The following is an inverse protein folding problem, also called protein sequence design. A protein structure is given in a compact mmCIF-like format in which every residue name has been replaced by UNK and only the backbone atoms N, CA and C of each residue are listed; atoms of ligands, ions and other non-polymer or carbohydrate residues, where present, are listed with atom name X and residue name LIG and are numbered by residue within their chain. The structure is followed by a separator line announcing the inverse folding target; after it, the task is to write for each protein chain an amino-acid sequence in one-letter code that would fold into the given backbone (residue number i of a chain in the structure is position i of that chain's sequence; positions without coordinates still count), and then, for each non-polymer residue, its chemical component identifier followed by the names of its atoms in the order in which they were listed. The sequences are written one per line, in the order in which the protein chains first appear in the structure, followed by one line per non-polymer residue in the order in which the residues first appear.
data_IF_512972340886
#
_entry.id   IF_512972340886
#
_cell.length_a   1.000
_cell.length_b   1.000
_cell.length_c   1.000
_cell.angle_alpha   90.00
_cell.angle_beta   90.00
_cell.angle_gamma   90.00
#
_symmetry.space_group_name_H-M   'P 1'
#
loop_
_entity.id
_entity.type
_entity.pdbx_description
1 polymer ?
#
# COMPACT_ATOMS: atom_id res chain seq x y z
N UNK A 1 -23.10 3.54 30.75
CA UNK A 1 -22.78 4.80 30.24
C UNK A 1 -22.36 5.07 29.58
N UNK A 2 -22.74 4.62 27.86
CA UNK A 2 -23.39 5.75 26.90
C UNK A 2 -22.41 7.04 26.73
N UNK A 3 -22.82 8.22 25.89
CA UNK A 3 -22.19 8.70 24.55
C UNK A 3 -21.15 8.02 24.03
N UNK A 4 -21.53 8.15 22.75
CA UNK A 4 -22.09 9.59 21.51
C UNK A 4 -22.68 8.60 20.91
N UNK A 5 -24.20 9.50 20.40
CA UNK A 5 -24.54 9.63 19.51
C UNK A 5 -24.17 10.67 18.17
N UNK A 6 -24.12 10.04 17.33
CA UNK A 6 -23.78 11.56 16.35
C UNK A 6 -24.82 11.50 15.28
N UNK A 7 -24.86 13.12 15.23
CA UNK A 7 -26.24 13.38 14.28
C UNK A 7 -26.03 14.10 13.05
N UNK A 8 -26.58 13.99 11.83
CA UNK A 8 -25.55 14.55 10.48
C UNK A 8 -26.50 15.66 9.76
N UNK A 9 -26.35 17.07 10.58
CA UNK A 9 -27.01 17.94 9.93
C UNK A 9 -26.06 19.24 10.68
N UNK A 10 -24.91 19.66 10.12
CA UNK A 10 -24.33 20.82 10.51
C UNK A 10 -23.39 21.25 9.09
N UNK A 11 -23.60 22.37 8.46
CA UNK A 11 -22.83 22.43 7.35
C UNK A 11 -21.87 23.28 7.26
N UNK A 12 -21.27 24.10 8.61
CA UNK A 12 -20.32 24.73 8.72
C UNK A 12 -19.17 24.62 9.89
N UNK A 13 -18.07 23.15 9.29
CA UNK A 13 -16.96 23.50 9.71
C UNK A 13 -16.08 23.55 9.02
N UNK A 14 -15.48 24.18 8.08
CA UNK A 14 -14.50 24.19 7.64
C UNK A 14 -13.29 25.01 8.08
N UNK A 15 -12.93 24.49 8.85
CA UNK A 15 -12.22 25.31 9.78
C UNK A 15 -10.59 24.07 10.29
N UNK A 16 -9.63 24.45 10.20
CA UNK A 16 -8.39 24.63 10.88
C UNK A 16 -7.96 23.09 11.40
N UNK A 17 -7.54 22.10 10.96
CA UNK A 17 -7.47 20.56 12.33
C UNK A 17 -5.84 21.11 12.05
N UNK A 18 -5.39 21.54 13.37
CA UNK A 18 -3.98 21.31 13.75
C UNK A 18 -4.29 19.93 14.70
N UNK A 19 -3.26 19.34 13.67
CA UNK A 19 -2.93 17.57 14.43
C UNK A 19 -2.19 17.59 15.48
N UNK A 20 -2.13 17.34 16.60
CA UNK A 20 -1.07 17.67 17.69
C UNK A 20 0.15 17.04 17.25
N UNK A 21 1.35 18.00 18.04
CA UNK A 21 2.56 17.42 17.60
C UNK A 21 3.23 16.52 18.92
N UNK A 22 2.85 15.29 18.08
CA UNK A 22 3.20 13.77 18.55
C UNK A 22 4.56 14.48 18.63
N UNK A 23 5.16 13.89 20.38
CA UNK A 23 6.71 14.68 21.06
C UNK A 23 7.76 14.21 20.18
N UNK A 24 8.27 14.15 18.78
CA UNK A 24 9.79 13.82 18.05
C UNK A 24 10.65 14.21 19.48
N UNK A 25 10.53 14.36 20.26
CA UNK A 25 12.17 15.00 21.56
C UNK A 25 12.76 13.99 22.32
N UNK A 26 12.42 12.19 21.65
CA UNK A 26 12.54 11.38 22.14
C UNK A 26 13.52 10.42 21.42
N UNK A 27 14.02 10.75 19.76
CA UNK A 27 14.18 9.88 19.27
C UNK A 27 15.75 10.18 18.74
N UNK A 28 16.17 11.47 19.44
CA UNK A 28 17.34 12.63 18.97
C UNK A 28 18.40 11.49 20.18
N UNK A 29 18.02 10.98 21.37
CA UNK A 29 18.99 10.82 21.88
C UNK A 29 20.33 9.98 22.12
N UNK A 30 19.89 8.57 21.27
CA UNK A 30 20.79 7.10 21.38
C UNK A 30 20.97 6.77 19.64
N UNK A 31 21.30 7.92 19.24
CA UNK A 31 21.99 7.63 17.82
C UNK A 31 23.96 7.97 17.64
N UNK A 32 24.07 7.42 19.23
CA UNK A 32 24.92 7.04 19.93
C UNK A 32 26.26 6.31 19.35
N UNK A 33 26.13 5.83 17.96
CA UNK A 33 27.42 5.76 16.48
C UNK A 33 26.96 6.64 15.43
N UNK A 34 28.03 7.27 15.84
CA UNK A 34 28.62 8.31 14.61
C UNK A 34 27.22 9.54 13.91
N UNK A 35 26.52 10.24 14.78
CA UNK A 35 26.18 11.35 14.19
C UNK A 35 26.68 12.06 13.14
N UNK A 36 27.32 11.57 12.37
CA UNK A 36 27.88 12.51 10.98
C UNK A 36 28.16 11.09 10.08
N UNK A 37 28.47 10.07 10.57
CA UNK A 37 28.23 9.12 8.72
C UNK A 37 26.83 8.40 8.97
N UNK A 38 26.12 8.80 10.04
CA UNK A 38 24.46 8.95 10.24
C UNK A 38 23.93 9.92 9.67
N UNK A 39 24.34 10.89 9.60
CA UNK A 39 23.85 12.03 9.40
C UNK A 39 24.32 12.00 7.47
N UNK A 40 24.86 11.75 7.18
CA UNK A 40 25.65 11.57 5.63
C UNK A 40 25.35 10.43 5.01
N UNK A 41 25.28 9.48 5.86
CA UNK A 41 24.64 7.79 5.16
C UNK A 41 22.90 7.83 5.33
N UNK A 42 22.34 8.35 6.08
CA UNK A 42 20.74 8.96 6.14
C UNK A 42 20.74 10.06 5.23
N UNK A 43 21.53 10.54 4.45
CA UNK A 43 21.50 11.21 3.04
C UNK A 43 22.35 10.84 1.69
N UNK A 44 21.88 9.08 1.66
CA UNK A 44 23.23 8.51 0.74
C UNK A 44 22.21 7.17 -0.18
N UNK A 45 21.40 6.33 0.67
CA UNK A 45 20.68 5.05 0.20
C UNK A 45 19.49 4.80 0.18
N UNK A 46 18.42 4.98 -0.83
CA UNK A 46 17.27 3.29 -1.22
C UNK A 46 17.38 3.47 -2.58
N UNK A 47 17.71 2.08 -3.30
CA UNK A 47 17.83 1.20 -3.73
C UNK A 47 16.47 2.00 -5.46
N UNK A 48 16.82 1.26 -6.51
CA UNK A 48 17.38 -0.15 -7.31
C UNK A 48 16.94 -0.08 -8.78
N UNK A 49 18.33 -0.95 -9.52
CA UNK A 49 17.58 -1.56 -10.23
C UNK A 49 18.70 -2.57 -11.35
N UNK A 50 19.13 -3.75 -11.45
CA UNK A 50 19.65 -4.20 -12.31
C UNK A 50 19.67 -4.12 -13.86
N UNK A 51 18.97 -3.48 -14.13
CA UNK A 51 18.42 -3.68 -15.54
C UNK A 51 19.38 -2.38 -16.41
N UNK A 52 19.54 -1.72 -15.92
CA UNK A 52 20.30 -0.45 -16.34
C UNK A 52 21.51 -0.22 -16.81
N UNK A 53 22.24 -1.01 -16.07
CA UNK A 53 23.96 -1.11 -16.37
C UNK A 53 23.98 -1.94 -17.50
N UNK A 54 22.91 -2.29 -18.86
CA UNK A 54 23.30 -2.79 -19.77
C UNK A 54 22.91 -1.53 -21.17
N UNK A 55 22.18 -0.17 -20.96
CA UNK A 55 22.10 0.39 -21.70
C UNK A 55 23.05 1.85 -21.13
N UNK A 56 23.76 2.40 -22.30
CA UNK A 56 24.55 3.87 -22.00
C UNK A 56 23.05 4.90 -21.40
N UNK A 57 23.91 5.54 -20.50
CA UNK A 57 23.29 6.85 -20.09
C UNK A 57 23.33 7.86 -21.50
N UNK A 58 21.86 8.09 -22.10
CA UNK A 58 20.94 8.87 -22.56
C UNK A 58 21.69 10.34 -21.75
N UNK A 59 21.72 11.49 -23.24
CA UNK A 59 21.84 12.87 -22.47
C UNK A 59 21.02 12.84 -21.15
N UNK A 60 21.67 14.07 -20.79
CA UNK A 60 20.65 14.67 -19.36
C UNK A 60 19.25 14.94 -19.99
N UNK A 61 18.71 14.38 -19.11
CA UNK A 61 16.80 15.35 -19.50
C UNK A 61 16.93 16.11 -17.98
N UNK A 62 17.07 17.04 -18.64
CA UNK A 62 17.16 18.61 -17.76
C UNK A 62 15.11 18.41 -17.33
N UNK A 63 14.83 18.20 -16.21
CA UNK A 63 13.63 18.18 -15.75
C UNK A 63 13.54 20.22 -14.77
N UNK A 64 12.98 20.51 -15.12
CA UNK A 64 12.40 21.78 -14.99
C UNK A 64 11.57 22.14 -13.65
N UNK A 65 11.68 23.25 -12.99
CA UNK A 65 11.63 23.55 -11.22
C UNK A 65 11.71 22.66 -10.22
N UNK A 66 12.57 23.51 -9.03
CA UNK A 66 12.47 24.81 -8.47
C UNK A 66 13.98 25.24 -8.90
N UNK A 67 14.15 26.60 -9.09
CA UNK A 67 15.91 27.11 -8.61
C UNK A 67 16.01 27.39 -7.31
N UNK A 68 16.61 26.07 -6.76
CA UNK A 68 16.47 25.40 -4.85
C UNK A 68 17.76 26.41 -4.09
N UNK A 69 16.91 27.36 -3.60
CA UNK A 69 17.74 28.38 -2.87
C UNK A 69 18.98 27.28 -2.05
N UNK A 70 20.64 28.12 -2.92
CA UNK A 70 21.96 27.69 -2.92
C UNK A 70 22.28 27.86 -1.37
N UNK A 71 20.71 28.84 -0.38
CA UNK A 71 21.79 28.89 0.73
C UNK A 71 20.11 29.31 1.53
N UNK A 72 20.19 28.77 3.14
CA UNK A 72 19.15 29.07 3.75
C UNK A 72 19.45 30.07 5.22
N UNK A 73 18.91 30.78 5.72
CA UNK A 73 19.36 31.74 6.67
C UNK A 73 18.79 31.00 7.40
N UNK A 74 19.35 30.23 8.79
CA UNK A 74 18.00 29.81 9.87
C UNK A 74 18.94 30.33 11.18
N UNK A 75 18.50 31.20 12.46
CA UNK A 75 18.47 31.60 13.23
C UNK A 75 20.05 32.79 13.01
N UNK A 76 20.08 33.53 11.85
CA UNK A 76 21.01 34.23 11.62
C UNK A 76 22.38 33.57 10.83
N UNK A 77 22.20 31.83 10.80
CA UNK A 77 23.39 31.67 10.26
C UNK A 77 23.38 31.39 8.82
N UNK A 78 24.64 31.10 8.20
CA UNK A 78 24.18 30.43 6.64
C UNK A 78 24.33 29.36 7.07
N UNK A 79 23.15 28.48 6.50
CA UNK A 79 23.06 26.98 6.02
C UNK A 79 23.81 26.82 4.41
N UNK A 80 24.35 26.02 4.23
CA UNK A 80 24.77 25.23 2.48
C UNK A 80 23.54 24.69 2.54
N UNK A 81 22.71 24.90 1.49
CA UNK A 81 21.91 23.48 0.70
C UNK A 81 22.40 22.97 -0.79
N UNK A 82 22.93 21.56 -0.39
CA UNK A 82 23.68 20.61 -1.25
C UNK A 82 22.67 20.05 -1.66
N UNK A 83 22.63 19.31 -3.06
CA UNK A 83 21.99 17.96 -3.69
C UNK A 83 23.13 17.45 -4.48
N UNK A 84 23.13 16.49 -3.55
CA UNK A 84 23.90 14.62 -3.74
C UNK A 84 23.10 13.47 -4.80
N UNK A 85 23.26 13.61 -5.44
CA UNK A 85 22.81 12.71 -6.66
C UNK A 85 23.68 11.35 -6.36
N UNK A 86 22.89 9.86 -6.71
CA UNK A 86 24.02 8.81 -6.71
C UNK A 86 23.09 7.84 -7.39
N UNK A 87 22.91 7.72 -8.37
CA UNK A 87 22.37 7.03 -9.49
C UNK A 87 20.77 7.93 -9.82
N UNK A 88 19.75 7.46 -9.14
CA UNK A 88 18.35 8.01 -9.77
C UNK A 88 18.12 8.93 -8.47
N UNK A 89 18.59 8.33 -6.97
CA UNK A 89 18.71 8.81 -6.54
C UNK A 89 19.22 10.23 -5.46
N UNK A 90 18.47 11.65 -4.83
CA UNK A 90 19.07 12.70 -4.66
C UNK A 90 18.68 13.32 -3.03
N UNK A 91 19.63 13.40 -2.51
CA UNK A 91 19.37 13.91 -1.19
C UNK A 91 19.67 15.59 -1.04
N UNK A 92 19.31 16.29 -0.34
CA UNK A 92 19.53 17.39 0.31
C UNK A 92 20.38 17.32 1.64
N UNK A 93 21.37 18.10 1.66
CA UNK A 93 22.23 18.59 2.80
C UNK A 93 21.98 19.94 3.06
N UNK A 94 21.82 19.59 4.14
CA UNK A 94 21.56 21.31 5.31
C UNK A 94 22.27 21.21 5.78
N UNK A 95 23.55 22.00 6.00
CA UNK A 95 24.56 22.29 6.85
C UNK A 95 25.41 23.33 6.95
N UNK A 96 25.84 23.79 7.71
CA UNK A 96 27.09 24.88 7.71
C UNK A 96 28.58 24.37 7.88
N UNK A 97 28.90 25.17 7.59
CA UNK A 97 31.00 24.84 7.22
C UNK A 97 31.28 24.71 8.08
N UNK A 98 31.26 25.13 9.56
CA UNK A 98 31.64 24.19 10.85
C UNK A 98 31.26 22.66 10.81
N UNK A 99 29.97 22.33 9.97
CA UNK A 99 29.45 20.86 10.38
C UNK A 99 30.12 20.30 9.47
N UNK A 100 30.59 20.88 8.53
CA UNK A 100 31.45 20.19 7.27
C UNK A 100 32.98 19.76 7.73
N UNK A 101 33.45 20.91 8.49
CA UNK A 101 34.89 21.05 9.73
C UNK A 101 34.91 19.70 10.28
N UNK A 102 33.54 19.62 11.46
CA UNK A 102 33.68 18.45 12.11
C UNK A 102 33.85 17.43 11.71
N UNK A 103 32.75 16.44 10.50
CA UNK A 103 32.85 15.60 9.87
C UNK A 103 34.50 15.21 9.19
N UNK A 104 34.86 16.29 8.63
CA UNK A 104 36.63 16.04 8.04
C UNK A 104 37.58 15.95 9.15
N UNK A 105 37.55 16.20 9.96
CA UNK A 105 38.48 15.70 10.84
C UNK A 105 38.52 14.47 11.58
N UNK A 106 36.94 14.60 11.68
CA UNK A 106 36.87 12.86 12.22
C UNK A 106 36.88 11.72 11.42
N UNK A 107 36.78 12.05 10.29
CA UNK A 107 37.30 10.72 9.22
C UNK A 107 38.51 11.12 8.37
N UNK A 108 39.25 12.03 8.10
CA UNK A 108 40.68 12.50 8.11
C UNK A 108 41.25 13.00 9.20
N UNK A 109 42.01 12.11 10.02
CA UNK A 109 43.04 12.65 11.07
C UNK A 109 43.98 12.92 10.68
N UNK A 110 44.37 12.73 9.73
CA UNK A 110 46.07 13.81 9.02
C UNK A 110 45.33 14.26 7.79
N UNK A 111 45.40 15.63 8.13
CA UNK A 111 45.43 16.79 7.48
C UNK A 111 45.61 17.12 5.81
N UNK A 112 46.59 16.54 5.59
CA UNK A 112 46.57 15.92 4.49
C UNK A 112 46.33 14.93 3.12
N UNK A 113 45.42 14.82 4.17
CA UNK A 113 44.68 13.60 3.46
C UNK A 113 42.77 14.25 3.37
N UNK A 114 42.65 15.63 3.81
CA UNK A 114 41.51 16.37 4.04
C UNK A 114 41.47 16.67 2.37
N UNK A 115 40.31 16.53 1.92
CA UNK A 115 39.60 17.16 0.13
C UNK A 115 38.62 18.41 0.51
N UNK A 116 38.64 19.40 1.98
CA UNK A 116 37.94 19.92 2.48
C UNK A 116 38.14 21.31 2.14
N UNK A 117 37.71 22.23 1.43
CA UNK A 117 38.00 23.72 0.85
C UNK A 117 37.86 24.76 1.98
N UNK A 118 39.12 25.15 1.99
CA UNK A 118 39.39 26.24 3.10
C UNK A 118 38.94 27.36 3.46
N UNK A 119 38.23 27.42 4.76
CA UNK A 119 37.90 28.24 5.56
C UNK A 119 38.44 29.86 5.23
N UNK A 120 37.52 30.23 4.33
CA UNK A 120 37.75 31.70 3.97
C UNK A 120 37.00 32.89 4.69
N UNK A 121 37.35 34.09 5.46
CA UNK A 121 36.25 34.54 6.04
C UNK A 121 35.34 35.46 4.78
N UNK A 122 33.69 35.44 5.52
CA UNK A 122 32.92 35.48 4.41
C UNK A 122 32.79 37.75 4.63
N UNK A 123 34.11 37.77 4.21
CA UNK A 123 33.49 39.86 3.62
C UNK A 123 32.43 39.50 3.00
N UNK A 124 31.05 39.96 3.86
CA UNK A 124 29.56 40.46 3.50
C UNK A 124 28.84 39.47 1.89
N UNK A 125 28.35 38.36 2.37
CA UNK A 125 27.27 37.67 1.30
C UNK A 125 27.27 38.17 -0.01
N UNK A 126 28.39 37.68 -0.64
CA UNK A 126 28.69 37.28 -2.33
C UNK A 126 28.65 36.67 -2.52
N UNK A 127 27.42 36.66 -3.57
CA UNK A 127 26.66 35.26 -4.35
C UNK A 127 27.58 34.56 -5.05
N UNK A 128 28.13 34.84 -5.49
CA UNK A 128 29.16 34.25 -6.61
C UNK A 128 30.83 33.75 -5.39
N UNK A 129 31.09 34.14 -4.15
CA UNK A 129 31.64 33.03 -3.40
C UNK A 129 30.66 32.35 -3.18
N UNK A 130 29.31 32.35 -2.32
CA UNK A 130 28.52 31.83 -1.68
C UNK A 130 28.24 30.47 -2.46
N UNK A 131 27.63 30.68 -3.89
CA UNK A 131 27.82 29.41 -5.56
C UNK A 131 29.27 28.71 -5.56
N UNK A 132 30.25 29.41 -5.39
CA UNK A 132 31.60 28.73 -5.58
C UNK A 132 31.50 27.79 -4.22
N UNK A 133 31.72 27.92 -2.80
CA UNK A 133 31.78 27.44 -1.26
C UNK A 133 30.74 26.28 -1.91
N UNK A 134 29.30 26.67 -2.37
CA UNK A 134 28.35 25.38 -2.23
C UNK A 134 28.85 24.40 -3.65
N UNK A 135 29.34 24.42 -4.18
CA UNK A 135 30.04 23.95 -5.95
C UNK A 135 31.45 22.92 -4.66
N UNK A 136 32.15 23.81 -4.34
CA UNK A 136 33.50 23.33 -3.81
C UNK A 136 33.10 22.14 -2.50
N UNK A 137 32.19 22.48 -1.53
CA UNK A 137 31.80 21.33 -0.90
C UNK A 137 30.77 20.00 -1.47
N UNK A 138 30.26 20.62 -2.32
CA UNK A 138 29.36 19.86 -3.59
C UNK A 138 30.64 18.29 -3.78
N UNK A 139 31.74 19.24 -4.71
CA UNK A 139 32.46 18.25 -5.18
C UNK A 139 33.10 17.32 -3.82
N UNK A 140 33.51 18.08 -2.61
CA UNK A 140 34.24 17.33 -1.65
C UNK A 140 33.28 16.39 -1.37
N UNK A 141 31.97 16.38 -1.10
CA UNK A 141 30.67 15.43 -0.71
C UNK A 141 30.87 14.60 -1.83
N UNK A 142 31.15 14.65 -2.97
CA UNK A 142 31.19 13.15 -4.29
C UNK A 142 32.20 12.62 -4.36
N UNK A 143 33.62 13.22 -3.99
CA UNK A 143 35.02 12.80 -4.07
C UNK A 143 34.83 11.98 -2.68
N UNK A 144 34.57 12.02 -1.54
CA UNK A 144 34.20 11.11 0.29
C UNK A 144 33.74 10.42 -0.27
N UNK A 145 32.79 10.24 -0.94
CA UNK A 145 31.67 9.31 -1.55
C UNK A 145 32.23 8.06 -2.79
N UNK A 146 32.71 8.24 -3.62
CA UNK A 146 33.67 8.16 -4.44
C UNK A 146 34.94 7.37 -3.81
N UNK A 147 35.69 8.14 -2.73
CA UNK A 147 36.48 6.78 -1.81
C UNK A 147 35.98 6.02 -1.27
N UNK A 148 34.88 5.78 -0.76
CA UNK A 148 34.13 4.73 -0.11
C UNK A 148 33.65 4.00 -1.04
N UNK A 149 33.45 3.74 -2.26
CA UNK A 149 33.09 2.89 -3.13
C UNK A 149 34.43 2.02 -3.44
N UNK A 150 35.59 3.22 -3.87
CA UNK A 150 36.99 2.66 -4.04
C UNK A 150 37.42 1.64 -3.14
N UNK A 151 37.19 1.95 -1.88
CA UNK A 151 37.62 1.58 -0.59
C UNK A 151 36.64 -0.32 -0.42
N UNK A 152 35.68 -0.01 -0.92
CA UNK A 152 34.61 -1.13 -1.01
C UNK A 152 35.03 -2.14 -1.84
N UNK A 153 35.69 -1.66 -3.60
CA UNK A 153 35.91 -2.62 -4.26
C UNK A 153 36.99 -3.42 -3.77
N UNK A 154 37.71 -3.11 -3.07
CA UNK A 154 39.05 -3.78 -2.06
C UNK A 154 39.00 -4.73 -1.40
N UNK A 155 37.88 -4.61 -1.00
CA UNK A 155 36.75 -5.60 0.40
C UNK A 155 36.14 -6.39 0.66
N UNK A 156 35.06 -6.37 -0.76
CA UNK A 156 33.93 -6.92 -0.47
C UNK A 156 33.75 -7.31 -2.03
N UNK A 157 32.84 -9.02 -2.21
CA UNK A 157 32.22 -9.45 -3.78
C UNK A 157 31.08 -8.97 -4.16
N UNK A 158 30.79 -8.00 -3.32
CA UNK A 158 29.24 -7.73 -3.31
C UNK A 158 28.76 -6.67 -4.43
N UNK A 159 27.55 -7.16 -5.19
CA UNK A 159 27.25 -5.90 -6.22
C UNK A 159 26.52 -5.06 -5.86
N UNK A 160 25.90 -4.70 -4.65
CA UNK A 160 25.62 -3.58 -4.21
C UNK A 160 26.66 -2.73 -3.19
N UNK A 161 26.79 -1.11 -3.57
CA UNK A 161 27.51 -0.06 -3.24
C UNK A 161 27.52 -0.24 -1.54
N UNK A 162 28.65 -0.12 -0.55
CA UNK A 162 28.83 -0.47 0.55
C UNK A 162 27.53 0.61 1.43
N UNK A 163 27.79 1.70 0.85
CA UNK A 163 26.89 2.85 1.79
C UNK A 163 25.52 2.44 1.98
N UNK A 164 25.02 1.30 0.57
CA UNK A 164 23.28 0.58 0.62
C UNK A 164 23.16 -0.07 1.57
N UNK A 165 24.38 -0.94 1.61
CA UNK A 165 24.60 -2.46 2.43
C UNK A 165 24.42 -1.28 3.74
N UNK A 166 25.41 -0.79 4.25
CA UNK A 166 25.42 -0.11 5.97
C UNK A 166 24.21 0.22 5.89
N UNK A 167 23.03 0.91 5.38
CA UNK A 167 21.96 1.55 5.75
C UNK A 167 21.32 0.41 6.01
N UNK A 168 20.66 -0.83 5.01
CA UNK A 168 19.89 -1.76 5.13
C UNK A 168 20.57 -2.31 6.36
N UNK A 169 21.79 -2.79 6.48
CA UNK A 169 22.21 -3.36 7.82
C UNK A 169 21.76 -2.33 9.02
N UNK A 170 22.06 -1.13 9.02
CA UNK A 170 21.95 -0.31 10.03
C UNK A 170 20.16 -0.16 10.77
N UNK A 171 19.20 -0.25 9.36
CA UNK A 171 17.80 -0.77 9.43
C UNK A 171 17.55 -1.84 10.16
N UNK A 172 18.18 -2.92 9.63
CA UNK A 172 17.86 -4.34 10.18
C UNK A 172 18.81 -4.33 11.80
N UNK A 173 19.31 -3.74 12.16
CA UNK A 173 20.49 -4.09 13.10
C UNK A 173 19.28 -3.13 14.32
N UNK A 174 18.99 -1.62 13.97
CA UNK A 174 18.18 -1.27 15.34
C UNK A 174 16.61 -2.21 15.26
N UNK A 175 15.91 -2.12 13.85
CA UNK A 175 15.24 -3.12 14.07
C UNK A 175 14.96 -4.71 15.18
N UNK A 176 16.35 -4.99 15.12
CA UNK A 176 16.17 -6.49 15.60
C UNK A 176 16.76 -5.84 17.04
N UNK A 177 17.16 -5.00 17.72
CA UNK A 177 17.52 -4.32 18.77
C UNK A 177 16.19 -4.01 19.62
N UNK A 178 15.02 -3.51 18.69
CA UNK A 178 13.87 -3.41 19.10
C UNK A 178 13.12 -4.60 19.13
N UNK A 179 12.97 -5.58 18.12
CA UNK A 179 12.71 -6.64 18.20
C UNK A 179 12.55 -7.87 19.51
N UNK A 180 14.47 -7.61 19.94
CA UNK A 180 14.61 -8.13 21.11
C UNK A 180 13.97 -7.82 22.50
N UNK A 181 14.03 -6.20 22.51
CA UNK A 181 13.19 -5.73 23.60
C UNK A 181 12.00 -5.69 23.81
N UNK A 182 11.02 -5.96 22.56
CA UNK A 182 9.38 -5.64 22.29
C UNK A 182 8.70 -6.93 21.63
N UNK A 183 9.61 -7.59 20.98
CA UNK A 183 8.94 -8.54 19.90
C UNK A 183 8.03 -9.43 20.52
N UNK A 184 7.94 -10.02 21.44
CA UNK A 184 7.14 -10.89 21.90
C UNK A 184 6.37 -10.37 22.62
N UNK A 185 6.32 -8.98 22.84
CA UNK A 185 4.94 -8.59 23.81
C UNK A 185 3.90 -8.66 22.52
N UNK A 186 4.23 -8.01 20.92
CA UNK A 186 3.82 -8.23 19.97
C UNK A 186 2.86 -9.56 19.63
N UNK A 187 3.72 -10.59 19.84
CA UNK A 187 3.23 -11.80 19.75
C UNK A 187 2.13 -12.46 20.55
N UNK A 188 2.67 -12.03 22.08
CA UNK A 188 1.82 -12.11 23.01
C UNK A 188 0.51 -11.78 23.21
N UNK A 189 0.60 -10.47 22.91
CA UNK A 189 -0.79 -9.46 23.24
C UNK A 189 -1.61 -9.61 21.65
N UNK A 190 -1.10 -9.67 20.62
CA UNK A 190 -1.89 -9.86 19.57
C UNK A 190 -2.07 -8.43 18.91
N UNK A 191 -1.44 -7.86 19.18
CA UNK A 191 -1.39 -6.07 19.24
C UNK A 191 -0.83 -6.21 17.54
N UNK A 192 -1.05 -5.38 16.51
CA UNK A 192 -0.66 -5.04 15.37
C UNK A 192 0.85 -4.95 15.52
N UNK A 193 1.64 -5.33 14.91
CA UNK A 193 2.74 -4.51 14.80
C UNK A 193 3.27 -3.68 13.40
N UNK A 194 3.40 -2.45 14.20
CA UNK A 194 4.00 -1.47 13.03
C UNK A 194 4.41 -1.47 12.16
N UNK A 195 5.02 -1.62 10.67
CA UNK A 195 5.95 -1.51 10.34
C UNK A 195 5.93 -0.37 8.71
N UNK A 196 6.94 0.22 8.30
CA UNK A 196 6.88 0.84 7.36
C UNK A 196 7.23 0.45 6.24
N UNK A 197 7.46 0.69 4.91
CA UNK A 197 7.53 0.45 3.19
C UNK A 197 9.45 -0.01 3.39
N UNK A 198 10.01 0.87 4.24
CA UNK A 198 11.56 0.91 4.23
C UNK A 198 12.37 -0.10 5.23
N UNK A 199 11.84 -0.21 6.22
CA UNK A 199 11.87 -1.31 6.94
C UNK A 199 12.05 -2.91 6.04
N UNK A 200 10.58 -3.00 5.68
CA UNK A 200 9.97 -4.05 4.64
C UNK A 200 11.26 -4.39 3.49
N UNK A 201 11.49 -3.03 2.64
CA UNK A 201 12.49 -3.07 1.86
C UNK A 201 14.00 -3.68 2.19
N UNK A 202 14.33 -2.87 3.29
CA UNK A 202 15.27 -3.27 4.47
C UNK A 202 15.85 -5.31 4.45
N UNK A 203 14.64 -5.32 5.02
CA UNK A 203 14.30 -6.75 4.99
C UNK A 203 14.36 -7.83 3.79
N UNK A 204 13.94 -7.38 3.02
CA UNK A 204 14.00 -7.91 1.77
C UNK A 204 15.04 -7.90 1.01
N UNK A 205 15.91 -6.91 0.90
CA UNK A 205 17.14 -6.73 0.57
C UNK A 205 18.07 -7.76 0.98
N UNK A 206 18.27 -7.53 2.54
CA UNK A 206 18.72 -8.31 3.57
C UNK A 206 19.48 -9.52 3.15
N UNK A 207 17.90 -10.26 2.87
CA UNK A 207 17.46 -11.67 2.21
C UNK A 207 18.19 -11.74 0.86
N UNK A 208 18.14 -10.86 0.55
CA UNK A 208 19.25 -11.34 -1.08
C UNK A 208 20.69 -10.82 -0.79
N UNK A 209 21.17 -10.80 0.46
CA UNK A 209 22.80 -10.87 0.56
C UNK A 209 23.25 -12.61 0.88
N UNK A 210 23.99 -12.92 0.45
CA UNK A 210 24.79 -14.21 0.88
C UNK A 210 25.75 -14.24 1.98
N UNK A 211 24.67 -13.37 3.57
CA UNK A 211 25.91 -13.23 4.45
C UNK A 211 25.59 -13.65 5.59
N UNK A 212 26.02 -14.17 6.86
CA UNK A 212 25.43 -14.61 8.36
C UNK A 212 24.35 -14.25 8.72
N UNK A 213 23.55 -14.57 9.59
CA UNK A 213 22.80 -13.49 10.09
C UNK A 213 22.85 -12.88 10.96
N UNK A 214 24.09 -13.51 11.93
CA UNK A 214 24.83 -12.73 13.28
C UNK A 214 25.43 -11.58 12.65
N UNK A 215 25.49 -10.35 13.15
CA UNK A 215 26.21 -9.17 13.00
C UNK A 215 27.16 -9.37 14.13
N UNK A 216 29.00 -8.62 13.31
CA UNK A 216 29.89 -8.65 14.51
C UNK A 216 29.40 -7.74 15.67
N UNK A 217 28.59 -6.56 15.78
CA UNK A 217 28.14 -6.14 16.66
C UNK A 217 27.48 -6.48 18.04
N UNK A 218 27.66 -7.54 18.02
CA UNK A 218 26.36 -8.63 19.38
C UNK A 218 25.51 -9.49 18.58
N UNK A 219 25.16 -10.09 20.01
CA UNK A 219 23.96 -11.01 19.61
C UNK A 219 22.66 -10.42 19.68
N UNK A 220 22.73 -9.30 20.44
CA UNK A 220 21.34 -8.46 19.98
C UNK A 220 21.05 -7.83 18.40
N UNK A 221 21.47 -7.78 17.55
CA UNK A 221 21.47 -7.13 16.08
C UNK A 221 21.77 -8.36 15.13
N UNK A 222 21.40 -10.10 15.63
CA UNK A 222 21.72 -11.36 14.90
C UNK A 222 19.61 -10.96 13.99
N UNK A 223 20.33 -10.72 12.71
CA UNK A 223 19.26 -10.60 11.80
C UNK A 223 18.10 -12.43 12.13
N UNK A 224 18.43 -12.86 12.47
CA UNK A 224 17.67 -14.21 12.78
C UNK A 224 16.75 -13.53 13.77
N UNK A 225 17.15 -12.70 14.61
CA UNK A 225 15.49 -12.20 16.05
C UNK A 225 14.13 -11.42 14.66
N UNK A 226 14.82 -10.81 13.74
CA UNK A 226 13.76 -10.32 12.82
C UNK A 226 13.06 -11.76 12.13
N UNK A 227 13.52 -12.35 11.83
CA UNK A 227 13.22 -13.82 10.81
C UNK A 227 12.41 -14.30 11.95
N UNK A 228 13.21 -14.87 13.03
CA UNK A 228 11.70 -15.53 14.06
C UNK A 228 10.92 -15.08 14.18
N UNK A 229 10.84 -13.33 14.53
CA UNK A 229 9.69 -12.41 14.69
C UNK A 229 8.51 -12.49 13.58
N UNK A 230 9.07 -12.42 12.28
CA UNK A 230 8.36 -12.28 11.00
C UNK A 230 7.24 -13.49 10.94
N UNK A 231 8.59 -14.66 11.16
CA UNK A 231 7.78 -16.18 11.25
C UNK A 231 6.62 -16.30 12.47
N UNK A 232 6.39 -15.70 13.25
CA UNK A 232 5.97 -15.75 14.45
C UNK A 232 4.72 -14.55 14.86
N UNK A 233 4.84 -13.61 13.88
CA UNK A 233 3.61 -12.39 14.14
C UNK A 233 2.49 -12.92 13.54
N UNK A 234 1.35 -12.58 13.71
CA UNK A 234 -0.21 -12.87 13.69
C UNK A 234 -0.80 -11.53 12.90
N UNK A 235 -0.41 -10.41 13.53
CA UNK A 235 -1.10 -9.14 13.40
C UNK A 235 0.25 -7.74 12.73
N UNK A 236 -0.36 -7.98 11.41
CA UNK A 236 0.81 -6.94 10.47
C UNK A 236 0.30 -5.93 10.03
N UNK A 237 0.17 -4.64 10.86
CA UNK A 237 0.12 -3.26 10.16
C UNK A 237 1.27 -2.40 8.95
N UNK A 238 1.00 -1.98 7.67
CA UNK A 238 1.95 -1.70 7.29
C UNK A 238 1.59 -0.12 6.78
N UNK A 239 2.16 0.60 7.35
CA UNK A 239 1.95 2.39 7.44
C UNK A 239 3.04 3.16 6.34
N UNK A 240 2.48 2.83 5.28
CA UNK A 240 3.00 4.10 4.19
C UNK A 240 2.91 5.33 4.16
N UNK A 241 4.09 6.23 3.54
CA UNK A 241 4.51 7.81 3.89
C UNK A 241 4.03 7.88 2.62
N UNK A 242 3.78 9.74 2.58
CA UNK A 242 3.30 10.11 1.37
C UNK A 242 4.44 11.55 1.54
N UNK A 243 5.07 11.62 2.44
CA UNK A 243 6.46 12.03 2.57
C UNK A 243 7.61 11.26 1.92
N UNK A 244 8.79 12.37 1.55
CA UNK A 244 10.24 12.20 1.09
C UNK A 244 10.84 10.92 2.89
N UNK A 245 11.18 9.97 1.96
CA UNK A 245 12.21 8.87 3.63
C UNK A 245 13.38 10.73 3.97
N UNK A 246 13.46 10.73 5.23
CA UNK A 246 14.53 12.23 5.53
C UNK A 246 14.32 13.45 4.39
N UNK A 247 15.65 13.81 3.97
CA UNK A 247 16.31 14.66 3.04
C UNK A 247 16.13 13.79 1.56
N UNK A 248 15.47 13.05 1.44
CA UNK A 248 16.05 12.35 0.04
C UNK A 248 15.25 12.52 -0.92
N UNK A 249 14.75 12.16 -1.83
CA UNK A 249 13.84 11.96 -3.19
C UNK A 249 12.97 10.64 -2.80
N UNK A 250 13.22 9.95 -2.22
CA UNK A 250 12.57 8.86 -1.89
C UNK A 250 11.22 8.36 -1.17
N UNK A 251 10.44 8.13 -2.15
CA UNK A 251 9.14 8.49 -2.05
C UNK A 251 8.85 6.46 -0.63
N UNK A 252 8.91 6.34 0.24
CA UNK A 252 8.64 4.86 0.93
C UNK A 252 8.17 4.09 0.03
N UNK A 253 6.82 4.44 -0.71
CA UNK A 253 5.78 3.78 -1.02
C UNK A 253 6.22 3.21 -2.99
N UNK A 254 7.10 3.45 -3.05
CA UNK A 254 7.18 3.21 -4.19
C UNK A 254 8.65 2.09 -4.16
N UNK A 255 9.38 1.28 -2.82
CA UNK A 255 9.96 0.33 -2.49
C UNK A 255 9.48 -0.78 -2.62
N UNK A 256 10.17 -1.49 -3.80
CA UNK A 256 9.92 -3.04 -3.59
C UNK A 256 10.29 -4.19 -2.72
N UNK A 257 8.83 -4.35 -1.86
CA UNK A 257 9.22 -5.70 -0.76
C UNK A 257 8.55 -6.47 -0.45
N UNK A 258 9.16 -7.88 -0.45
CA UNK A 258 8.73 -9.30 -0.23
C UNK A 258 8.15 -9.89 1.12
N UNK A 259 7.20 -9.87 0.76
CA UNK A 259 6.15 -10.41 2.51
C UNK A 259 6.11 -11.38 2.62
N UNK A 260 6.86 -12.48 1.60
CA UNK A 260 7.21 -14.01 1.86
C UNK A 260 7.66 -14.55 3.39
N UNK A 261 8.56 -13.71 3.52
CA UNK A 261 8.92 -13.61 5.08
C UNK A 261 8.31 -14.03 6.19
N UNK A 262 7.44 -13.76 6.15
CA UNK A 262 5.91 -13.58 7.26
C UNK A 262 5.29 -14.90 6.74
N UNK A 263 4.96 -15.76 7.99
CA UNK A 263 4.29 -17.34 7.42
C UNK A 263 2.94 -17.12 8.21
N UNK A 264 2.96 -16.56 9.19
CA UNK A 264 1.89 -16.48 10.06
C UNK A 264 0.69 -15.47 10.37
N UNK A 265 0.85 -13.97 9.65
CA UNK A 265 -0.10 -13.35 9.28
C UNK A 265 -1.39 -14.06 9.03
N UNK A 266 -2.43 -13.71 9.86
CA UNK A 266 -3.81 -13.74 9.94
C UNK A 266 -4.64 -12.48 9.75
N UNK A 267 -4.28 -11.49 10.26
CA UNK A 267 -4.87 -9.79 10.04
C UNK A 267 -3.71 -9.22 9.95
N UNK A 268 -4.41 -8.71 8.16
CA UNK A 268 -3.61 -7.33 7.75
C UNK A 268 -4.25 -6.35 7.70
N UNK A 269 -3.49 -4.85 7.63
CA UNK A 269 -4.12 -3.48 7.98
C UNK A 269 -2.81 -2.80 7.11
N UNK A 270 -3.16 -2.09 6.13
CA UNK A 270 -2.79 -1.54 4.94
C UNK A 270 -3.04 0.05 4.84
N UNK A 271 -2.29 0.76 5.41
CA UNK A 271 -2.37 2.82 5.33
C UNK A 271 -1.45 3.57 5.00
N UNK A 272 -1.81 4.47 4.34
CA UNK A 272 -0.85 5.97 4.17
C UNK A 272 -0.25 5.57 2.05
N UNK A 273 -0.59 5.15 1.92
CA UNK A 273 0.47 4.77 0.48
C UNK A 273 -0.56 5.22 -0.69
N UNK A 274 -0.20 6.70 -0.58
CA UNK A 274 -0.98 7.39 -2.01
C UNK A 274 -0.03 7.24 -3.78
N UNK A 275 0.73 6.37 -3.60
CA UNK A 275 1.41 5.98 -5.56
C UNK A 275 1.96 4.74 -5.00
N UNK A 276 2.20 3.83 -6.62
CA UNK A 276 0.88 3.14 -6.58
C UNK A 276 1.94 1.31 -6.33
N UNK A 277 1.40 0.79 -5.23
CA UNK A 277 1.22 -0.21 -4.82
C UNK A 277 0.71 -1.47 -5.98
N UNK A 278 1.07 -1.10 -7.14
CA UNK A 278 0.42 -2.02 -8.24
C UNK A 278 -0.18 -3.31 -8.27
N UNK A 279 0.87 -4.01 -7.22
CA UNK A 279 0.52 -5.61 -6.92
C UNK A 279 1.23 -5.86 -5.53
N UNK A 280 0.35 -6.32 -5.02
CA UNK A 280 0.37 -7.21 -3.54
C UNK A 280 0.49 -8.37 -3.51
N UNK A 281 1.66 -8.97 -2.98
CA UNK A 281 2.01 -10.51 -2.51
C UNK A 281 1.84 -11.38 -1.16
N UNK A 282 0.44 -11.98 -0.82
CA UNK A 282 0.41 -12.33 0.43
C UNK A 282 0.72 -13.93 0.65
N UNK A 283 1.17 -14.48 -0.63
CA UNK A 283 0.26 -15.76 -0.72
C UNK A 283 1.47 -16.71 0.35
N UNK A 284 0.70 -18.04 0.87
CA UNK A 284 1.22 -18.94 1.73
C UNK A 284 1.28 -18.33 3.32
N UNK A 285 0.43 -17.64 3.29
CA UNK A 285 0.21 -17.70 5.07
C UNK A 285 -0.68 -17.74 5.44
N UNK A 286 -1.45 -17.05 7.02
CA UNK A 286 -2.62 -17.67 7.61
C UNK A 286 -4.02 -16.73 7.29
N UNK A 287 -4.12 -15.78 6.64
CA UNK A 287 -4.86 -14.81 6.46
C UNK A 287 -6.35 -15.07 6.75
N UNK A 288 -7.21 -14.93 7.60
CA UNK A 288 -8.44 -15.32 7.81
C UNK A 288 -9.15 -13.55 7.12
N UNK A 289 -8.61 -12.46 7.14
CA UNK A 289 -9.62 -11.57 6.84
C UNK A 289 -8.35 -10.12 6.15
N UNK A 290 -9.00 -9.61 5.52
CA UNK A 290 -8.00 -8.21 5.76
C UNK A 290 -8.73 -6.89 5.62
N UNK A 291 -7.66 -5.50 5.97
CA UNK A 291 -8.84 -4.73 6.16
C UNK A 291 -7.77 -3.45 5.66
N UNK A 292 -8.35 -2.12 5.38
CA UNK A 292 -7.94 -0.97 4.91
C UNK A 292 -7.52 -0.58 3.81
N UNK A 293 -7.08 -1.62 3.25
CA UNK A 293 -6.63 -1.60 1.51
C UNK A 293 -7.76 -0.76 0.47
N UNK A 294 -8.63 -0.14 1.03
CA UNK A 294 -9.27 0.36 -0.22
C UNK A 294 -8.23 1.66 -0.23
N UNK A 295 -7.65 2.35 0.81
CA UNK A 295 -6.41 3.34 0.31
C UNK A 295 -5.66 3.31 -0.77
N UNK A 296 -5.61 2.38 -1.30
CA UNK A 296 -4.78 1.62 -2.32
C UNK A 296 -5.44 2.04 -3.48
N UNK A 297 -5.37 3.35 -3.74
CA UNK A 297 -6.27 3.71 -4.61
C UNK A 297 -5.68 2.99 -6.16
N UNK A 298 -4.38 2.72 -6.50
CA UNK A 298 -3.52 2.04 -7.83
C UNK A 298 -3.24 0.42 -7.74
N UNK A 299 -3.66 -0.32 -6.88
CA UNK A 299 -3.74 -1.67 -6.59
C UNK A 299 -4.55 -2.35 -7.47
N UNK A 300 -3.35 -2.76 -8.50
CA UNK A 300 -4.29 -3.49 -9.74
C UNK A 300 -4.63 -4.99 -9.30
N UNK A 301 -3.53 -5.50 -8.98
CA UNK A 301 -3.12 -7.24 -8.42
C UNK A 301 -2.87 -7.31 -6.78
N UNK A 302 -4.12 -8.33 -6.94
CA UNK A 302 -3.97 -8.43 -4.97
C UNK A 302 -3.72 -10.49 -5.19
N UNK A 303 -2.31 -10.71 -4.94
CA UNK A 303 -2.33 -11.99 -4.40
C UNK A 303 -2.65 -12.79 -3.11
N UNK A 304 -3.41 -13.22 -2.82
CA UNK A 304 -4.30 -14.03 -1.46
C UNK A 304 -4.16 -15.09 -1.52
N UNK A 305 -3.69 -16.31 -2.40
CA UNK A 305 -3.33 -17.45 -2.73
C UNK A 305 -2.83 -18.23 -1.40
N UNK A 306 -3.24 -19.71 -1.19
CA UNK A 306 -2.82 -20.43 -0.45
C UNK A 306 -2.81 -19.59 1.03
N UNK A 307 -3.93 -19.20 1.53
CA UNK A 307 -4.31 -18.55 3.05
C UNK A 307 -5.39 -19.11 4.00
N UNK A 308 -5.97 -18.93 4.83
CA UNK A 308 -7.05 -19.24 5.66
C UNK A 308 -8.51 -18.18 5.58
N UNK A 309 -8.64 -17.77 4.18
CA UNK A 309 -9.76 -17.37 3.55
C UNK A 309 -11.09 -17.47 3.59
N UNK A 310 -12.14 -17.82 4.90
CA UNK A 310 -12.92 -18.55 4.58
C UNK A 310 -14.73 -17.79 4.49
N UNK A 311 -14.41 -16.10 4.78
CA UNK A 311 -14.98 -15.39 4.15
C UNK A 311 -14.92 -13.87 3.80
N UNK A 312 -15.57 -13.46 2.55
CA UNK A 312 -15.00 -12.01 2.27
C UNK A 312 -16.41 -10.77 2.31
N UNK A 313 -17.37 -11.08 3.40
CA UNK A 313 -18.10 -9.74 3.01
C UNK A 313 -17.68 -8.62 3.38
N UNK A 314 -18.33 -7.92 2.69
CA UNK A 314 -18.23 -5.81 2.52
C UNK A 314 -16.62 -5.79 1.92
N UNK A 315 -15.92 -6.92 1.50
CA UNK A 315 -14.33 -6.59 0.55
C UNK A 315 -14.64 -5.42 -0.74
N UNK A 316 -15.70 -5.36 -1.17
CA UNK A 316 -15.53 -4.02 -2.18
C UNK A 316 -16.10 -2.97 -1.38
N UNK A 317 -16.07 -2.98 0.02
CA UNK A 317 -15.65 -1.84 0.55
C UNK A 317 -14.29 -1.27 1.53
N UNK A 318 -13.88 -2.30 1.53
CA UNK A 318 -11.87 -2.59 2.12
C UNK A 318 -11.01 -2.88 0.54
N UNK A 319 -11.38 -2.87 -0.32
CA UNK A 319 -10.76 -2.97 -1.83
C UNK A 319 -10.63 -2.52 -2.64
N UNK A 320 -9.86 -1.74 -2.75
CA UNK A 320 -9.91 -0.19 -4.03
C UNK A 320 -10.04 -0.63 -5.17
N UNK A 321 -9.22 -0.28 -6.41
CA UNK A 321 -10.15 -0.63 -7.97
C UNK A 321 -9.06 -1.60 -8.83
N UNK A 322 -8.91 -2.62 -7.30
CA UNK A 322 -9.06 -4.24 -8.26
C UNK A 322 -8.79 -4.32 -9.80
N UNK A 323 -8.57 -4.98 -10.47
CA UNK A 323 -7.82 -5.50 -11.79
C UNK A 323 -7.59 -7.05 -11.42
N UNK A 324 -7.13 -7.54 -10.84
CA UNK A 324 -6.61 -9.15 -10.76
C UNK A 324 -6.12 -9.18 -9.05
N UNK A 325 -7.63 -10.14 -9.03
CA UNK A 325 -7.69 -11.19 -7.57
C UNK A 325 -7.66 -12.42 -7.71
N UNK A 326 -6.11 -12.58 -6.44
CA UNK A 326 -5.84 -13.87 -6.50
C UNK A 326 -6.31 -14.67 -5.31
N UNK A 327 -6.94 -15.55 -5.53
CA UNK A 327 -8.00 -16.42 -3.98
C UNK A 327 -7.65 -17.53 -4.21
N UNK A 328 -6.31 -18.18 -5.06
CA UNK A 328 -6.61 -19.88 -4.72
C UNK A 328 -5.98 -20.33 -3.74
N UNK A 329 -6.52 -21.69 -3.44
CA UNK A 329 -5.97 -22.12 -2.14
C UNK A 329 -6.74 -21.88 -1.12
N UNK A 330 -7.91 -21.31 -0.79
CA UNK A 330 -8.57 -20.54 0.27
C UNK A 330 -9.45 -21.62 0.79
N UNK A 331 -10.41 -20.99 1.97
CA UNK A 331 -11.28 -21.95 2.23
C UNK A 331 -12.71 -21.45 2.15
N UNK A 332 -13.47 -20.76 1.16
CA UNK A 332 -14.15 -19.90 0.24
C UNK A 332 -15.12 -20.85 0.10
N UNK A 333 -16.51 -19.88 0.91
CA UNK A 333 -17.63 -21.13 0.82
C UNK A 333 -18.56 -20.34 0.02
N UNK A 334 -18.56 -18.71 0.01
CA UNK A 334 -19.30 -18.07 -1.14
C UNK A 334 -18.35 -16.89 -0.78
N UNK A 335 -18.39 -16.14 -2.05
CA UNK A 335 -17.79 -14.90 -2.60
C UNK A 335 -18.97 -13.35 -3.04
N UNK A 336 -20.16 -13.63 -1.96
CA UNK A 336 -20.69 -12.40 -1.49
C UNK A 336 -20.08 -11.67 -0.44
N UNK A 337 -19.24 -9.92 -1.33
CA UNK A 337 -18.45 -9.18 -0.78
C UNK A 337 -17.96 -8.73 -2.09
N UNK A 338 -17.66 -9.40 -3.45
CA UNK A 338 -17.30 -9.03 -4.21
C UNK A 338 -18.13 -8.22 -5.62
N UNK A 339 -19.57 -8.33 -5.15
CA UNK A 339 -20.30 -7.64 -6.36
C UNK A 339 -20.25 -6.00 -6.36
N UNK A 340 -19.44 -5.18 -6.28
CA UNK A 340 -19.03 -4.10 -6.47
C UNK A 340 -17.55 -3.94 -7.16
N UNK A 341 -16.57 -4.74 -7.17
CA UNK A 341 -15.93 -5.15 -7.89
C UNK A 341 -15.77 -4.91 -9.40
N UNK A 342 -16.35 -3.54 -9.56
CA UNK A 342 -16.32 -3.28 -11.16
C UNK A 342 -15.26 -3.04 -12.15
N UNK A 343 -13.79 -3.08 -11.87
CA UNK A 343 -12.74 -3.28 -12.53
C UNK A 343 -12.29 -4.40 -12.26
N UNK A 344 -12.83 -5.55 -12.12
CA UNK A 344 -12.23 -6.67 -11.80
C UNK A 344 -12.21 -7.35 -13.14
N UNK A 345 -10.70 -7.50 -13.43
CA UNK A 345 -10.83 -8.12 -14.97
C UNK A 345 -10.31 -9.40 -14.73
N UNK A 346 -9.83 -10.24 -13.68
CA UNK A 346 -9.28 -11.44 -13.63
C UNK A 346 -9.48 -11.90 -11.95
N UNK A 347 -10.60 -13.05 -12.15
CA UNK A 347 -10.32 -13.33 -10.89
C UNK A 347 -10.26 -15.41 -10.43
N UNK A 348 -9.13 -15.06 -9.85
CA UNK A 348 -9.15 -17.25 -9.49
C UNK A 348 -9.17 -17.44 -8.11
N UNK A 349 -10.66 -18.51 -8.19
CA UNK A 349 -10.70 -18.91 -7.12
C UNK A 349 -10.73 -20.39 -6.80
N UNK A 350 -9.55 -21.00 -7.54
CA UNK A 350 -9.98 -22.41 -7.70
C UNK A 350 -9.12 -23.04 -6.43
N UNK A 351 -9.15 -24.04 -5.79
CA UNK A 351 -9.14 -24.84 -4.68
C UNK A 351 -9.91 -24.03 -3.60
N UNK A 352 -11.12 -24.27 -3.35
CA UNK A 352 -11.70 -23.29 -2.73
C UNK A 352 -13.15 -24.24 -2.35
N UNK A 353 -14.19 -23.87 -1.25
CA UNK A 353 -15.18 -24.74 -0.88
C UNK A 353 -16.12 -24.09 -1.47
N UNK A 354 -16.54 -23.70 -2.85
CA UNK A 354 -17.87 -23.30 -3.31
C UNK A 354 -18.66 -24.49 -3.83
N UNK A 355 -20.02 -24.73 -3.74
CA UNK A 355 -20.97 -25.91 -3.15
C UNK A 355 -21.58 -25.94 -4.50
N UNK A 356 -22.19 -24.59 -5.12
CA UNK A 356 -23.55 -24.25 -5.77
C UNK A 356 -23.14 -23.40 -6.95
N UNK A 357 -23.93 -24.02 -7.84
CA UNK A 357 -23.29 -22.61 -9.19
C UNK A 357 -24.16 -21.07 -8.52
N UNK A 358 -25.17 -21.47 -7.64
CA UNK A 358 -25.38 -19.38 -7.40
C UNK A 358 -24.47 -19.24 -6.49
N UNK A 359 -23.80 -19.65 -5.92
CA UNK A 359 -22.96 -19.07 -5.05
C UNK A 359 -21.85 -17.57 -6.26
N UNK A 360 -21.78 -18.32 -7.43
CA UNK A 360 -21.14 -17.19 -8.08
C UNK A 360 -21.82 -16.16 -9.15
N UNK A 361 -23.19 -15.78 -9.12
CA UNK A 361 -24.06 -15.18 -8.80
C UNK A 361 -23.94 -13.42 -8.60
N UNK A 362 -23.03 -13.21 -7.26
CA UNK A 362 -22.32 -11.89 -6.82
C UNK A 362 -21.70 -11.79 -8.26
N UNK A 363 -20.87 -12.37 -8.66
CA UNK A 363 -19.96 -11.81 -9.82
C UNK A 363 -20.17 -11.44 -11.26
N UNK A 364 -21.91 -12.09 -11.64
CA UNK A 364 -22.59 -12.25 -12.57
C UNK A 364 -22.39 -10.76 -13.36
N UNK A 365 -23.13 -10.03 -12.48
CA UNK A 365 -22.66 -8.02 -13.16
C UNK A 365 -21.61 -7.38 -12.87
N UNK A 366 -20.00 -8.11 -13.05
CA UNK A 366 -19.16 -7.29 -12.90
C UNK A 366 -18.80 -7.08 -14.54
N UNK A 367 -18.99 -6.11 -14.78
CA UNK A 367 -18.68 -5.80 -16.44
C UNK A 367 -17.36 -5.85 -16.78
N UNK A 368 -16.17 -5.50 -15.87
CA UNK A 368 -14.60 -5.67 -16.73
C UNK A 368 -14.15 -7.38 -16.61
N UNK A 369 -15.03 -7.65 -16.07
CA UNK A 369 -14.82 -9.48 -15.93
C UNK A 369 -14.87 -10.35 -16.92
N UNK A 370 -13.27 -10.54 -17.16
CA UNK A 370 -13.00 -11.68 -18.10
C UNK A 370 -12.25 -13.07 -18.00
N UNK A 371 -11.96 -13.06 -16.77
CA UNK A 371 -10.88 -14.52 -16.77
C UNK A 371 -11.53 -15.10 -15.46
N UNK A 372 -12.20 -15.53 -14.95
CA UNK A 372 -12.73 -16.55 -13.88
C UNK A 372 -12.06 -18.15 -13.97
N UNK A 373 -11.11 -18.32 -13.27
CA UNK A 373 -10.95 -19.78 -12.26
C UNK A 373 -11.35 -20.20 -11.40
N UNK A 374 -12.14 -21.67 -10.87
CA UNK A 374 -13.14 -22.23 -10.59
C UNK A 374 -12.77 -23.74 -9.91
N UNK A 375 -11.64 -24.01 -10.60
CA UNK A 375 -11.41 -26.06 -10.70
C UNK A 375 -10.45 -25.77 -9.71
N UNK A 376 -10.90 -27.39 -9.08
CA UNK A 376 -11.01 -27.98 -7.55
C UNK A 376 -11.35 -27.15 -6.79
N UNK A 377 -12.86 -26.85 -6.99
CA UNK A 377 -14.26 -26.61 -6.23
C UNK A 377 -14.89 -27.89 -6.38
N UNK A 378 -15.83 -27.96 -5.09
CA UNK A 378 -16.84 -29.11 -5.16
C UNK A 378 -18.13 -28.71 -5.87
N UNK A 379 -18.45 -27.36 -6.72
CA UNK A 379 -18.93 -27.14 -7.52
C UNK A 379 -18.71 -27.80 -8.94
N UNK A 380 -17.28 -27.84 -9.34
CA UNK A 380 -17.22 -28.48 -10.58
C UNK A 380 -17.82 -30.05 -11.07
N UNK A 381 -18.01 -30.77 -9.71
CA UNK A 381 -18.42 -32.04 -9.90
C UNK A 381 -19.90 -32.34 -10.72
N UNK A 382 -20.78 -30.80 -11.05
CA UNK A 382 -22.08 -30.67 -11.74
C UNK A 382 -21.37 -31.08 -13.37
N UNK A 383 -22.36 -31.99 -14.08
CA UNK A 383 -22.11 -32.19 -15.39
C UNK A 383 -22.61 -31.09 -15.88
N UNK A 384 -23.38 -29.91 -15.57
CA UNK A 384 -23.71 -28.98 -16.18
C UNK A 384 -22.81 -27.79 -16.05
N UNK A 385 -21.44 -27.71 -15.07
CA UNK A 385 -21.08 -26.76 -14.31
C UNK A 385 -20.45 -25.67 -14.80
N UNK A 386 -20.11 -25.87 -16.20
CA UNK A 386 -19.72 -24.90 -16.91
C UNK A 386 -21.04 -23.96 -17.57
N UNK A 387 -22.07 -24.97 -17.78
CA UNK A 387 -23.26 -23.90 -18.19
C UNK A 387 -23.61 -23.39 -17.52
N UNK A 388 -23.98 -23.56 -16.34
CA UNK A 388 -24.82 -22.94 -15.06
C UNK A 388 -23.95 -21.60 -14.55
N UNK A 389 -22.74 -21.76 -15.09
CA UNK A 389 -21.62 -20.52 -14.44
C UNK A 389 -21.90 -19.33 -15.42
N UNK A 390 -22.11 -19.61 -16.84
CA UNK A 390 -21.87 -18.71 -18.01
C UNK A 390 -23.48 -18.27 -17.81
N UNK A 391 -24.49 -18.81 -17.41
CA UNK A 391 -25.73 -18.48 -17.05
C UNK A 391 -25.71 -17.22 -16.18
N UNK A 392 -25.16 -17.13 -15.27
CA UNK A 392 -24.61 -16.24 -14.21
C UNK A 392 -24.24 -14.38 -15.25
N UNK A 393 -23.65 -14.76 -16.67
CA UNK A 393 -22.68 -13.59 -16.72
C UNK A 393 -24.05 -13.41 -18.28
N UNK A 394 -24.94 -14.28 -18.61
CA UNK A 394 -26.18 -13.72 -19.18
C UNK A 394 -25.50 -13.32 -20.54
N UNK A 395 -26.14 -11.82 -21.03
CA UNK A 395 -25.21 -11.73 -22.53
C UNK A 395 -24.02 -11.89 -22.42
N UNK A 396 -23.19 -11.54 -21.65
CA UNK A 396 -21.89 -11.36 -21.20
C UNK A 396 -20.92 -12.88 -21.57
N UNK A 397 -22.02 -13.89 -21.96
CA UNK A 397 -21.12 -15.00 -21.34
C UNK A 397 -20.30 -15.77 -22.33
N UNK A 398 -20.35 -14.90 -23.59
CA UNK A 398 -18.92 -15.00 -24.51
C UNK A 398 -17.88 -14.51 -24.32
N UNK A 399 -17.57 -13.22 -23.50
CA UNK A 399 -16.44 -12.23 -22.33
C UNK A 399 -15.51 -13.22 -21.76
N UNK A 400 -16.24 -14.44 -21.14
CA UNK A 400 -15.59 -14.81 -19.95
C UNK A 400 -14.95 -16.73 -20.43
N UNK A 401 -13.48 -16.54 -20.02
CA UNK A 401 -12.95 -17.15 -19.96
C UNK A 401 -13.26 -18.08 -18.50
N UNK A 402 -13.50 -19.27 -19.13
CA UNK A 402 -13.54 -20.15 -17.76
C UNK A 402 -12.80 -21.32 -17.87
N UNK A 403 -12.23 -21.50 -16.33
CA UNK A 403 -10.92 -22.27 -15.87
C UNK A 403 -10.27 -22.92 -17.00
N UNK A 404 -9.42 -21.49 -17.88
CA UNK A 404 -8.49 -21.37 -18.99
C UNK A 404 -8.92 -21.61 -20.67
N UNK A 405 -10.22 -22.27 -20.36
CA UNK A 405 -11.40 -22.47 -21.67
C UNK A 405 -11.92 -21.20 -22.17
N UNK A 406 -12.42 -20.79 -23.48
CA UNK A 406 -12.85 -19.75 -23.88
C UNK A 406 -14.78 -20.94 -24.28
N UNK A 407 -15.34 -20.00 -23.97
CA UNK A 407 -17.03 -20.27 -23.98
C UNK A 407 -17.69 -20.85 -25.48
N UNK A 408 -17.66 -22.26 -25.34
CA UNK A 408 -17.67 -22.46 -27.05
C UNK A 408 -19.07 -22.05 -27.56
N UNK A 409 -19.61 -22.34 -28.93
CA UNK A 409 -20.64 -22.11 -29.24
C UNK A 409 -21.89 -22.23 -28.69
N UNK A 410 -21.61 -24.15 -28.96
CA UNK A 410 -22.78 -24.85 -28.50
C UNK A 410 -23.21 -24.30 -26.65
N UNK A 411 -22.19 -23.75 -26.25
CA UNK A 411 -22.62 -23.72 -24.00
C UNK A 411 -23.15 -22.04 -24.82
N UNK A 412 -22.99 -21.18 -25.67
CA UNK A 412 -23.83 -19.58 -25.63
C UNK A 412 -24.75 -20.05 -26.26
N UNK A 413 -25.39 -21.19 -27.13
CA UNK A 413 -26.91 -21.51 -27.40
C UNK A 413 -27.39 -22.15 -26.25
N UNK A 414 -26.85 -22.97 -25.57
CA UNK A 414 -27.59 -23.28 -24.13
C UNK A 414 -27.55 -22.31 -23.43
N UNK A 415 -26.46 -21.24 -23.01
CA UNK A 415 -26.99 -20.64 -21.59
C UNK A 415 -28.09 -19.10 -22.36
N UNK A 416 -28.20 -18.91 -23.71
CA UNK A 416 -29.20 -18.08 -24.51
C UNK A 416 -30.25 -18.81 -23.78
N UNK A 417 -30.33 -20.35 -24.23
CA UNK A 417 -32.10 -20.79 -23.79
C UNK A 417 -32.29 -20.86 -22.27
N UNK A 418 -31.42 -20.91 -21.74
CA UNK A 418 -31.39 -21.11 -20.12
C UNK A 418 -31.67 -19.60 -19.28
N UNK A 419 -30.97 -18.51 -20.28
CA UNK A 419 -31.14 -17.06 -19.80
C UNK A 419 -32.80 -16.41 -20.40
N UNK A 420 -33.28 -17.32 -21.32
CA UNK A 420 -34.65 -16.78 -22.05
C UNK A 420 -35.59 -17.46 -20.93
N UNK A 421 -35.16 -18.55 -20.59
CA UNK A 421 -36.33 -19.48 -19.67
C UNK A 421 -36.38 -19.05 -18.01
N UNK A 422 -35.57 -18.28 -17.57
CA UNK A 422 -34.98 -17.47 -16.22
C UNK A 422 -35.70 -16.13 -16.95
N UNK A 423 -35.45 -15.62 -17.36
CA UNK A 423 -36.34 -13.99 -17.65
C UNK A 423 -38.16 -14.30 -17.86
N UNK A 424 -38.12 -14.91 -19.03
CA UNK A 424 -39.70 -15.50 -18.84
C UNK A 424 -40.56 -15.97 -17.47
N UNK A 425 -39.20 -16.54 -16.67
CA UNK A 425 -40.00 -16.94 -15.32
C UNK A 425 -39.80 -15.87 -14.57
N UNK A 426 -39.40 -15.06 -14.02
CA UNK A 426 -38.82 -14.20 -13.53
C UNK A 426 -39.99 -13.21 -13.74
N UNK A 427 -40.13 -12.87 -14.95
CA UNK A 427 -41.32 -11.88 -15.44
C UNK A 427 -42.49 -12.25 -14.92
N UNK A 428 -42.75 -13.65 -15.30
CA UNK A 428 -44.28 -14.43 -14.98
C UNK A 428 -44.52 -14.43 -13.21
N UNK A 429 -43.65 -14.39 -12.55
CA UNK A 429 -44.03 -14.34 -11.15
C UNK A 429 -43.88 -13.16 -10.68
N UNK A 430 -42.68 -11.96 -10.99
CA UNK A 430 -43.37 -10.69 -11.22
C UNK A 430 -44.57 -9.68 -11.47
N UNK A 431 -45.47 -10.21 -12.82
CA UNK A 431 -46.85 -10.49 -13.33
C UNK A 431 -47.78 -10.80 -11.36
N UNK A 432 -47.69 -11.91 -11.30
CA UNK A 432 -48.15 -13.04 -10.35
C UNK A 432 -48.50 -11.58 -8.88
N UNK A 433 -47.17 -11.48 -8.25
CA UNK A 433 -47.16 -10.56 -7.59
C UNK A 433 -47.63 -8.96 -7.37
N UNK A 434 -47.34 -8.63 -8.91
CA UNK A 434 -48.33 -7.33 -9.06
C UNK A 434 -49.88 -7.49 -8.88
N UNK A 435 -50.05 -8.48 -9.15
CA UNK A 435 -51.27 -8.87 -9.80
C UNK A 435 -52.32 -9.23 -8.23
N UNK A 436 -51.11 -10.10 -7.17
CA UNK A 436 -51.67 -10.31 -6.11
C UNK A 436 -52.14 -8.70 -5.33
N UNK A 437 -50.68 -7.69 -5.09
CA UNK A 437 -50.47 -6.83 -5.07
C UNK A 437 -52.05 -5.74 -4.67
N UNK A 438 -52.51 -6.15 -6.20
CA UNK A 438 -53.93 -5.46 -6.47
C UNK A 438 -54.48 -6.08 -5.80
N UNK A 439 -54.60 -7.20 -5.86
CA UNK A 439 -56.21 -7.86 -5.57
C UNK A 439 -56.27 -6.98 -3.72
N UNK A 440 -55.35 -7.19 -3.20
CA UNK A 440 -54.72 -6.81 -1.46
C UNK A 440 -54.87 -5.54 -1.18
N UNK A 441 -54.74 -4.75 -2.11
CA UNK A 441 -55.16 -2.92 -2.14
C UNK A 441 -57.05 -3.06 -2.28
N UNK A 442 -57.15 -4.06 -3.17
CA UNK A 442 -58.70 -3.87 -3.52
C UNK A 442 -59.54 -4.39 -2.31
N UNK A 443 -59.18 -5.31 -1.46
CA UNK A 443 -59.87 -5.70 -0.36
C UNK A 443 -59.82 -5.05 0.89
N UNK A 444 -58.83 -4.28 0.83
CA UNK A 444 -58.52 -3.05 1.83
C UNK A 444 -59.63 -1.99 1.61
N UNK A 445 -59.33 -1.52 0.19
CA UNK A 445 -60.33 -0.76 0.13
C UNK A 445 -61.50 -0.79 0.58
N UNK A 446 -62.07 -2.23 0.66
CA UNK A 446 -63.55 -3.13 1.04
C UNK A 446 -63.88 -2.97 2.42
N UNK A 447 -62.79 -3.10 2.59
CA UNK A 447 -62.80 -3.78 4.34
C UNK A 447 -63.01 -2.21 5.21
N UNK A 448 -62.06 -1.00 4.47
CA UNK A 448 -61.94 0.69 5.43
C UNK A 448 -61.79 1.33 4.39
N UNK A 449 -63.26 1.47 4.03
CA UNK A 449 -63.41 2.88 3.05
C UNK A 449 -63.71 4.35 3.28
N UNK A 450 -62.79 4.79 2.77
CA UNK A 450 -62.12 6.07 3.15
C UNK A 450 -63.82 6.74 3.32
N UNK A 451 -63.57 7.35 4.85
CA UNK A 451 -65.05 8.10 4.97
C UNK A 451 -65.44 9.49 4.27
N UNK A 452 -66.59 9.09 3.61
CA UNK A 452 -67.09 10.31 2.95
C UNK A 452 -67.33 11.73 3.39
N UNK A 453 -67.18 12.74 2.82
CA UNK A 453 -67.40 13.85 3.33
C UNK A 453 -68.73 14.56 3.33
N UNK A 454 -69.88 14.57 4.19
CA UNK A 454 -70.97 15.04 4.12
C UNK A 454 -71.15 16.35 3.68
N UNK A 455 -72.54 16.44 2.29
CA UNK A 455 -72.69 17.43 1.88
C UNK A 455 -73.93 17.60 2.74
N UNK A 456 -73.53 19.14 3.86
CA UNK A 456 -74.79 20.04 4.19
C UNK A 456 -74.61 21.30 4.02
N UNK A 457 -75.66 21.43 2.54
CA UNK A 457 -75.84 22.70 2.28
C UNK A 457 -76.52 24.07 3.60
N UNK A 458 -76.33 24.66 4.39
CA UNK A 458 -77.02 25.20 5.19
C UNK A 458 -77.08 26.33 4.41
N UNK A 459 -77.74 27.46 4.00
CA UNK A 459 -78.28 28.80 3.77
C UNK A 459 -77.89 29.50 5.12
N UNK A 460 -76.89 30.42 4.83
CA UNK A 460 -76.80 31.71 5.63
C UNK A 460 -77.90 32.91 5.28
N UNK A 461 -79.04 32.66 5.93
CA UNK A 461 -79.40 34.34 6.24
C UNK A 461 -78.93 34.70 7.39
N UNK A 462 -78.17 36.29 7.05
CA UNK A 462 -79.25 37.23 7.54
C UNK A 462 -78.23 38.01 7.55
N UNK A 463 -79.31 39.50 7.00
CA UNK A 463 -78.53 40.63 6.76
C UNK A 463 -79.18 41.89 7.90
N UNK A 464 -78.00 42.76 8.10
CA UNK A 464 -77.64 44.23 8.85
C UNK A 464 -78.23 44.33 9.67
N UNK A 465 -77.86 45.71 10.45
CA UNK A 465 -77.35 46.99 9.95
C UNK A 465 -75.86 46.95 10.50
#
# INVERSE_FOLDING_TARGET
MSLFRYNPSDPNVAGQLEYPRIQESRREADYTRCALISDMVIIINLNLDRALLSRNPGPEKQFFGYESDVIKNVDSLLVYVICVTVGNVTWTVERRYSEFSRFDKKRFKNLKQSFLPSKRPLARKDENFVKKRRAELEQYLRTVFELEILLQNKRSSSKIPLAIYKEIQSICDDLARDLVSNGDKYINSGEFYQCDPVQLFAITERLTLAEPTCSADGPDFDFGHILDFCQRLTNLKILGSISRYGASNILPNNLEFDLSVFKKIKSLWVSGAAKPVVTLNFTGNKLTNIDHLQHLTHLNELNLSHNSIEKIFDWHQKLGNIKRLILAANKLKSIEGLQKLYSLEYLDLRNNRLVQTIDIRPIGNLPCLKVLLLAGNPLEASVEYRSRILEWFTDRAAEVVLDDQVTSPRELDTVGVRVAIRRAREDREKQLRLAKDRIDHALNMIVDPPYSADSSSSFEKDATP
#
